data_IF_371204819587
#
_entry.id   IF_371204819587
#
_cell.length_a   1.000
_cell.length_b   1.000
_cell.length_c   1.000
_cell.angle_alpha   90.00
_cell.angle_beta   90.00
_cell.angle_gamma   90.00
#
_symmetry.space_group_name_H-M   'P 1'
#
loop_
_entity.id
_entity.type
_entity.pdbx_description
1 polymer ?
#
# COMPACT_ATOMS: atom_id res chain seq x y z
N UNK A 1 4.12 -25.45 -26.70
CA UNK A 1 2.96 -24.59 -25.35
C UNK A 1 3.36 -26.05 -24.42
N UNK A 2 3.01 -25.89 -23.15
CA UNK A 2 2.60 -26.59 -22.15
C UNK A 2 1.38 -26.71 -21.85
N UNK A 3 1.26 -28.37 -22.05
CA UNK A 3 0.01 -29.02 -21.85
C UNK A 3 -0.50 -29.12 -20.53
N UNK A 4 -1.27 -27.79 -19.97
CA UNK A 4 -2.41 -27.85 -18.69
C UNK A 4 -3.05 -29.28 -18.73
N UNK A 5 -2.81 -29.93 -17.93
CA UNK A 5 -3.98 -31.55 -17.73
C UNK A 5 -4.43 -30.94 -16.18
N UNK A 6 -5.46 -31.42 -16.37
CA UNK A 6 -6.27 -31.34 -14.62
C UNK A 6 -6.27 -32.78 -14.36
N UNK A 7 -6.13 -33.24 -13.72
CA UNK A 7 -5.75 -33.97 -13.00
C UNK A 7 -6.85 -35.02 -11.49
N UNK A 8 -8.16 -35.22 -11.12
CA UNK A 8 -8.96 -36.08 -9.91
C UNK A 8 -8.41 -36.78 -10.07
N UNK A 9 -8.48 -37.49 -8.26
CA UNK A 9 -8.23 -39.03 -8.18
C UNK A 9 -7.88 -39.73 -9.17
N UNK A 10 -6.23 -38.59 -9.53
CA UNK A 10 -5.36 -39.74 -10.66
C UNK A 10 -6.35 -40.10 -12.20
N UNK A 11 -6.96 -39.56 -12.44
CA UNK A 11 -7.88 -39.53 -13.88
C UNK A 11 -7.65 -38.16 -14.47
N UNK A 12 -7.36 -38.08 -15.92
CA UNK A 12 -7.22 -37.18 -16.27
C UNK A 12 -8.56 -36.43 -16.67
N UNK A 13 -8.84 -35.38 -16.41
CA UNK A 13 -10.53 -35.36 -16.90
C UNK A 13 -10.06 -33.71 -17.83
N UNK A 14 -10.79 -34.27 -19.28
CA UNK A 14 -10.81 -33.16 -19.64
C UNK A 14 -11.62 -32.22 -19.80
N UNK A 15 -11.26 -30.71 -19.96
CA UNK A 15 -11.65 -29.64 -19.89
C UNK A 15 -12.85 -29.35 -20.97
N UNK A 16 -13.98 -28.73 -20.81
CA UNK A 16 -15.10 -27.80 -22.26
C UNK A 16 -13.93 -26.75 -22.45
N UNK A 17 -14.07 -26.50 -23.20
CA UNK A 17 -13.37 -24.81 -23.69
C UNK A 17 -13.74 -23.62 -23.07
N UNK A 18 -15.05 -23.79 -22.54
CA UNK A 18 -15.79 -22.76 -21.49
C UNK A 18 -15.20 -23.10 -20.20
N UNK A 19 -14.55 -23.78 -19.56
CA UNK A 19 -14.27 -24.47 -18.47
C UNK A 19 -12.33 -24.03 -18.51
N UNK A 20 -11.76 -23.96 -19.49
CA UNK A 20 -10.75 -23.65 -20.14
C UNK A 20 -10.68 -21.96 -19.89
N UNK A 21 -11.21 -21.72 -20.58
CA UNK A 21 -11.26 -19.50 -20.42
C UNK A 21 -12.08 -19.16 -19.25
N UNK A 22 -12.80 -20.18 -18.25
CA UNK A 22 -12.77 -19.69 -16.95
C UNK A 22 -11.84 -19.80 -16.40
N UNK A 23 -10.59 -20.87 -16.32
CA UNK A 23 -9.91 -21.22 -15.96
C UNK A 23 -8.42 -20.29 -15.98
N UNK A 24 -8.41 -19.63 -17.06
CA UNK A 24 -7.87 -18.48 -17.70
C UNK A 24 -7.96 -17.47 -17.20
N UNK A 25 -9.37 -17.26 -16.87
CA UNK A 25 -9.66 -15.65 -16.22
C UNK A 25 -9.33 -15.84 -14.59
N UNK A 26 -9.13 -16.69 -13.97
CA UNK A 26 -8.84 -17.01 -12.67
C UNK A 26 -7.22 -16.98 -12.47
N UNK A 27 -6.61 -15.61 -12.99
CA UNK A 27 -5.58 -15.03 -12.36
C UNK A 27 -5.70 -15.12 -10.94
N UNK A 28 -4.72 -16.00 -10.53
CA UNK A 28 -3.96 -16.35 -9.14
C UNK A 28 -3.74 -14.76 -8.72
N UNK A 29 -4.22 -14.43 -7.96
CA UNK A 29 -3.79 -12.70 -7.92
C UNK A 29 -2.42 -13.20 -7.18
N UNK A 30 -1.71 -12.35 -8.11
CA UNK A 30 -0.39 -12.35 -7.72
C UNK A 30 0.08 -11.64 -6.75
N UNK A 31 0.88 -12.25 -5.66
CA UNK A 31 1.09 -11.96 -4.27
C UNK A 31 1.82 -10.49 -4.45
N UNK A 32 1.56 -9.69 -4.11
CA UNK A 32 2.02 -8.21 -4.43
C UNK A 32 3.80 -8.11 -4.74
N UNK A 33 4.35 -8.75 -3.71
CA UNK A 33 5.26 -9.04 -4.06
C UNK A 33 6.30 -10.03 -4.29
N UNK A 34 5.77 -10.80 -5.45
CA UNK A 34 6.43 -12.07 -6.22
C UNK A 34 7.36 -11.47 -7.15
N UNK A 35 8.32 -12.45 -7.12
CA UNK A 35 9.46 -11.91 -8.08
C UNK A 35 9.25 -12.03 -9.44
N UNK A 36 9.49 -11.70 -10.88
CA UNK A 36 8.95 -11.66 -11.92
C UNK A 36 9.64 -12.91 -12.37
N UNK A 37 9.26 -13.79 -13.76
CA UNK A 37 10.36 -14.43 -13.85
C UNK A 37 11.46 -13.49 -15.28
N UNK A 38 12.14 -14.07 -15.76
CA UNK A 38 13.38 -13.18 -16.26
C UNK A 38 12.46 -12.88 -17.63
N UNK A 39 12.84 -11.75 -17.44
CA UNK A 39 12.13 -10.80 -18.80
C UNK A 39 10.96 -9.98 -18.39
N UNK A 40 10.25 -11.24 -17.46
CA UNK A 40 8.99 -10.33 -16.99
C UNK A 40 8.87 -9.17 -16.29
N UNK A 41 8.18 -8.05 -16.03
CA UNK A 41 8.10 -6.99 -16.11
C UNK A 41 7.65 -7.11 -14.11
N UNK A 42 8.29 -5.85 -13.45
CA UNK A 42 7.91 -5.48 -12.44
C UNK A 42 8.02 -4.09 -12.28
N UNK A 43 7.32 -3.17 -10.65
CA UNK A 43 7.06 -2.01 -10.65
C UNK A 43 7.68 -1.71 -9.26
N UNK A 44 8.67 -0.37 -9.41
CA UNK A 44 9.11 0.56 -8.43
C UNK A 44 8.67 1.41 -7.81
N UNK A 45 8.79 2.37 -7.21
CA UNK A 45 8.74 3.37 -6.93
C UNK A 45 9.62 4.49 -6.76
N UNK A 46 10.29 5.52 -7.35
CA UNK A 46 11.60 6.18 -8.28
C UNK A 46 11.93 7.00 -6.87
N UNK A 47 12.89 7.76 -6.81
CA UNK A 47 12.95 8.75 -6.10
C UNK A 47 11.69 10.14 -5.79
N UNK A 48 11.41 10.10 -6.69
CA UNK A 48 10.19 11.42 -7.16
C UNK A 48 8.81 10.70 -6.49
N UNK A 49 8.60 9.43 -5.99
CA UNK A 49 7.01 9.05 -6.12
C UNK A 49 6.27 8.25 -6.74
N UNK A 50 6.73 8.55 -8.55
CA UNK A 50 6.33 7.77 -9.68
C UNK A 50 6.13 6.49 -9.73
N UNK A 51 5.40 6.03 -10.34
CA UNK A 51 5.80 4.27 -10.60
C UNK A 51 6.47 3.98 -12.20
N UNK A 52 7.51 3.85 -11.89
CA UNK A 52 8.32 3.12 -13.44
C UNK A 52 8.06 1.46 -13.12
N UNK A 53 8.08 1.19 -14.63
CA UNK A 53 8.02 -0.29 -14.89
C UNK A 53 9.44 -0.46 -15.79
N UNK A 54 10.37 -1.72 -15.26
CA UNK A 54 11.31 -2.33 -15.47
C UNK A 54 11.62 -3.79 -15.87
N UNK A 55 12.06 -4.74 -16.68
CA UNK A 55 11.66 -6.03 -17.07
C UNK A 55 13.08 -6.46 -15.65
N UNK A 56 12.63 -7.79 -15.35
CA UNK A 56 13.51 -8.46 -14.27
C UNK A 56 14.44 -9.37 -15.31
N UNK A 57 15.63 -8.61 -15.54
CA UNK A 57 16.78 -9.55 -16.52
C UNK A 57 17.49 -10.00 -15.45
N UNK A 58 17.37 -10.41 -13.73
CA UNK A 58 18.10 -10.87 -13.07
C UNK A 58 19.41 -10.09 -12.62
N UNK A 59 19.84 -9.21 -12.86
CA UNK A 59 20.69 -8.08 -12.87
C UNK A 59 20.55 -7.81 -11.49
N UNK A 60 21.99 -6.49 -11.40
CA UNK A 60 22.39 -6.14 -9.55
C UNK A 60 21.13 -5.14 -9.34
N UNK A 61 20.75 -4.80 -10.48
CA UNK A 61 19.69 -3.62 -10.00
C UNK A 61 18.24 -3.85 -9.74
N UNK A 62 17.73 -5.02 -10.03
CA UNK A 62 16.07 -5.37 -10.22
C UNK A 62 16.77 -6.38 -8.89
N UNK A 63 18.36 -7.13 -8.47
CA UNK A 63 18.02 -7.72 -7.17
C UNK A 63 18.00 -6.35 -5.79
N UNK A 64 18.60 -5.13 -6.23
CA UNK A 64 18.54 -4.35 -5.18
C UNK A 64 17.43 -3.93 -5.16
N UNK A 65 16.89 -3.83 -5.82
CA UNK A 65 14.64 -3.51 -5.69
C UNK A 65 13.99 -4.61 -4.74
N UNK A 66 14.88 -5.60 -5.45
CA UNK A 66 13.90 -6.84 -4.17
C UNK A 66 14.24 -6.94 -3.23
N UNK A 67 15.72 -6.67 -2.97
CA UNK A 67 16.13 -6.77 -1.56
C UNK A 67 15.09 -5.65 -0.74
N UNK A 68 15.50 -3.95 -1.00
CA UNK A 68 14.91 -3.32 -0.46
C UNK A 68 13.44 -3.29 -0.82
N UNK A 69 12.59 -4.09 -0.81
CA UNK A 69 11.00 -4.21 -1.05
C UNK A 69 10.22 -3.39 -1.50
N UNK A 70 10.99 -2.54 -2.82
CA UNK A 70 10.76 -1.45 -3.67
C UNK A 70 10.05 -2.38 -4.98
N UNK A 71 10.04 -3.77 -5.02
CA UNK A 71 9.76 -4.40 -6.03
C UNK A 71 8.44 -5.00 -5.91
N UNK A 72 7.42 -4.74 -6.99
CA UNK A 72 5.85 -4.92 -7.05
C UNK A 72 5.91 -5.57 -8.18
N UNK A 73 4.97 -6.53 -7.87
CA UNK A 73 4.23 -7.56 -8.86
C UNK A 73 3.00 -6.77 -9.89
N UNK A 74 2.75 -6.05 -9.50
CA UNK A 74 1.40 -4.79 -9.47
C UNK A 74 1.92 -3.55 -10.33
N UNK A 75 1.28 -2.90 -10.83
CA UNK A 75 1.11 -1.61 -10.77
C UNK A 75 0.34 -0.80 -9.64
N UNK A 76 -1.00 -1.05 -9.42
CA UNK A 76 -1.84 -0.89 -8.60
C UNK A 76 -1.46 -0.91 -7.15
N UNK A 77 -0.83 -2.06 -6.83
CA UNK A 77 -0.09 -1.95 -5.47
C UNK A 77 0.49 -1.47 -5.12
N UNK A 78 1.77 -1.18 -6.11
CA UNK A 78 3.12 0.10 -5.91
C UNK A 78 1.96 1.46 -5.92
N UNK A 79 1.28 1.54 -6.67
CA UNK A 79 0.44 2.92 -6.62
C UNK A 79 0.04 3.41 -5.38
N UNK A 80 -0.65 1.83 -4.49
CA UNK A 80 -1.18 2.26 -3.03
C UNK A 80 -0.04 2.44 -2.03
N UNK A 81 0.90 1.38 -2.45
CA UNK A 81 1.92 2.18 -1.59
C UNK A 81 2.77 3.28 -1.70
N UNK A 82 3.09 3.89 -2.35
CA UNK A 82 3.28 5.42 -3.01
C UNK A 82 2.63 6.62 -2.45
N UNK A 83 1.31 6.12 -2.54
CA UNK A 83 0.45 7.06 -1.71
C UNK A 83 0.11 6.99 -1.00
N UNK A 84 0.13 5.99 -0.27
CA UNK A 84 0.16 5.99 1.76
C UNK A 84 1.69 6.76 2.16
N UNK A 85 2.61 6.27 1.25
CA UNK A 85 3.93 6.63 1.65
C UNK A 85 3.91 8.07 1.45
N UNK A 86 3.08 9.06 0.61
CA UNK A 86 3.05 10.45 0.10
C UNK A 86 2.17 11.29 1.37
N UNK A 87 0.92 10.80 1.95
CA UNK A 87 0.04 11.16 2.46
C UNK A 87 0.42 11.09 3.91
N UNK A 88 1.46 10.34 4.58
CA UNK A 88 2.46 10.08 5.78
C UNK A 88 3.28 11.16 5.82
N UNK A 89 4.33 11.16 4.14
CA UNK A 89 5.22 12.58 4.66
C UNK A 89 4.43 13.91 4.32
N UNK A 90 3.05 13.84 3.72
CA UNK A 90 2.61 15.25 4.36
C UNK A 90 1.97 15.70 5.16
N UNK A 91 1.37 14.51 6.31
CA UNK A 91 0.93 14.61 7.57
C UNK A 91 2.18 15.15 8.48
N UNK A 92 3.09 14.53 8.61
CA UNK A 92 4.30 14.60 9.14
C UNK A 92 4.85 16.14 8.98
N UNK A 93 5.36 16.17 7.65
CA UNK A 93 5.77 17.62 7.08
C UNK A 93 4.58 19.06 7.47
N UNK A 94 3.26 18.53 7.92
CA UNK A 94 1.99 19.41 8.63
C UNK A 94 2.47 19.46 10.12
N UNK A 95 3.02 18.41 10.59
CA UNK A 95 2.92 18.44 12.27
C UNK A 95 4.15 19.08 12.53
N UNK A 96 5.41 18.83 11.36
CA UNK A 96 6.30 20.29 12.05
C UNK A 96 6.43 21.30 11.94
N UNK A 97 5.08 22.10 10.37
CA UNK A 97 5.06 23.32 9.83
C UNK A 97 4.39 24.02 10.91
N UNK A 98 3.72 23.58 11.61
CA UNK A 98 2.43 23.87 12.82
C UNK A 98 3.06 23.42 13.87
N UNK A 99 4.43 23.35 14.20
CA UNK A 99 4.58 22.43 15.40
C UNK A 99 3.83 21.43 16.60
N UNK A 100 2.90 21.24 15.89
CA UNK A 100 1.77 20.39 16.58
C UNK A 100 2.14 18.92 16.81
N UNK A 101 3.32 18.31 16.27
CA UNK A 101 4.20 17.28 16.53
C UNK A 101 4.00 16.52 18.40
N UNK A 102 3.43 15.21 18.41
CA UNK A 102 3.82 14.77 19.18
C UNK A 102 4.57 14.12 20.09
N UNK A 103 5.74 14.57 20.20
CA UNK A 103 7.05 14.47 20.96
C UNK A 103 6.82 13.53 22.10
N UNK A 104 6.10 13.98 22.87
CA UNK A 104 6.26 13.51 24.67
C UNK A 104 5.87 12.42 24.88
N UNK A 105 6.23 11.19 24.70
CA UNK A 105 5.34 9.79 25.38
C UNK A 105 6.34 9.29 26.66
N UNK A 106 4.89 9.67 27.92
CA UNK A 106 5.29 9.51 29.33
C UNK A 106 4.46 8.50 29.93
N UNK A 107 3.58 7.93 29.26
CA UNK A 107 2.38 7.50 29.59
C UNK A 107 1.42 7.67 30.32
N UNK A 108 1.34 9.28 30.51
CA UNK A 108 -0.09 10.42 30.83
C UNK A 108 -0.69 11.24 30.12
N UNK A 109 0.74 11.51 29.10
CA UNK A 109 -0.39 12.34 28.22
C UNK A 109 -1.49 11.90 27.07
N UNK A 110 -2.19 12.15 25.77
CA UNK A 110 -2.99 11.54 25.33
C UNK A 110 -2.40 12.02 24.21
N UNK A 111 -2.06 11.27 23.01
CA UNK A 111 -1.55 11.34 21.18
C UNK A 111 -2.62 11.03 20.76
N UNK A 112 -2.88 11.87 19.70
CA UNK A 112 -4.02 12.40 18.87
C UNK A 112 -3.27 11.64 17.55
N UNK A 113 -4.50 10.81 16.64
CA UNK A 113 -3.67 10.32 15.39
C UNK A 113 -5.48 10.36 14.26
N UNK A 114 -4.97 10.33 12.94
CA UNK A 114 -6.11 9.82 12.39
C UNK A 114 -6.28 8.24 12.07
N UNK A 115 -7.33 8.30 11.71
CA UNK A 115 -7.95 6.59 11.59
C UNK A 115 -8.73 6.94 10.20
N UNK A 116 -8.97 6.11 9.19
CA UNK A 116 -9.97 5.35 8.72
C UNK A 116 -11.19 5.05 9.41
N UNK A 117 -12.27 4.58 9.79
CA UNK A 117 -12.98 4.12 10.18
C UNK A 117 -13.92 3.03 8.98
N UNK A 118 -13.71 2.20 9.14
CA UNK A 118 -14.58 0.99 7.75
C UNK A 118 -15.90 1.21 8.34
N UNK A 119 -16.24 0.92 9.53
CA UNK A 119 -17.85 1.11 9.79
C UNK A 119 -18.52 2.51 9.51
N UNK A 120 -18.11 3.28 9.67
CA UNK A 120 -18.59 4.67 9.21
C UNK A 120 -18.37 5.09 8.16
N UNK A 121 -17.19 4.60 7.07
CA UNK A 121 -16.30 4.67 5.67
C UNK A 121 -16.31 5.89 5.80
N UNK A 122 -15.21 6.59 6.74
CA UNK A 122 -15.05 8.17 7.16
C UNK A 122 -13.81 8.22 7.71
N UNK A 123 -13.41 8.95 7.58
CA UNK A 123 -12.08 9.75 8.30
C UNK A 123 -12.54 10.03 9.98
N UNK A 124 -11.74 10.04 11.01
CA UNK A 124 -12.06 10.35 12.39
C UNK A 124 -10.80 10.62 13.03
N UNK A 125 -10.76 11.18 14.05
CA UNK A 125 -9.44 11.27 14.52
C UNK A 125 -9.96 9.88 16.38
N UNK A 126 -8.78 9.50 17.16
CA UNK A 126 -8.43 8.58 17.82
C UNK A 126 -7.40 8.99 18.51
N UNK A 127 -7.26 8.39 19.81
CA UNK A 127 -6.49 8.71 20.93
C UNK A 127 -6.14 7.99 21.41
N UNK A 128 -4.92 7.95 22.17
CA UNK A 128 -3.96 6.62 22.81
C UNK A 128 -3.40 7.17 23.71
N UNK A 129 -2.59 6.57 24.68
CA UNK A 129 -1.81 6.72 26.02
C UNK A 129 -0.51 6.00 25.65
N UNK A 130 -0.81 4.85 26.08
CA UNK A 130 0.20 3.68 25.99
C UNK A 130 0.90 3.01 24.50
N UNK A 131 0.36 3.13 23.60
CA UNK A 131 0.36 2.18 22.37
C UNK A 131 0.79 3.61 21.46
N UNK A 132 1.85 3.13 20.99
CA UNK A 132 2.79 3.84 19.28
C UNK A 132 2.92 3.00 18.24
N UNK A 133 1.85 3.38 17.26
CA UNK A 133 1.91 2.43 16.07
C UNK A 133 2.82 3.08 15.14
N UNK A 134 3.71 1.93 14.44
CA UNK A 134 4.66 2.63 13.52
C UNK A 134 4.04 3.10 12.06
N UNK A 135 4.60 4.02 11.64
CA UNK A 135 4.27 4.92 10.46
C UNK A 135 2.95 5.39 10.76
N UNK A 136 2.33 6.25 11.70
CA UNK A 136 1.10 7.11 12.79
C UNK A 136 1.87 8.05 13.14
N UNK A 137 1.48 9.48 12.39
CA UNK A 137 1.43 10.78 12.68
C UNK A 137 0.82 11.11 13.94
N UNK A 138 1.38 11.44 15.05
CA UNK A 138 0.48 12.08 15.88
C UNK A 138 0.87 13.21 16.69
N UNK A 139 -0.38 13.90 16.73
CA UNK A 139 -0.58 15.49 17.13
C UNK A 139 -0.76 15.54 18.75
N UNK A 140 -0.31 16.77 18.92
CA UNK A 140 -0.43 16.86 20.89
C UNK A 140 -2.06 16.85 20.95
N UNK A 141 -3.04 17.60 20.10
CA UNK A 141 -4.42 17.55 20.54
C UNK A 141 -5.25 17.37 19.12
N UNK A 142 -6.82 16.96 19.43
CA UNK A 142 -7.58 16.91 18.77
C UNK A 142 -8.00 18.05 17.90
N UNK A 143 -7.59 19.34 17.86
CA UNK A 143 -7.97 20.22 17.69
C UNK A 143 -7.04 20.25 15.99
N UNK A 144 -5.37 20.18 16.46
CA UNK A 144 -4.62 20.23 15.45
C UNK A 144 -4.57 18.74 14.13
N UNK A 145 -5.19 17.49 15.32
CA UNK A 145 -5.32 16.31 14.24
C UNK A 145 -6.88 16.51 13.13
N UNK A 146 -7.67 17.18 13.71
CA UNK A 146 -8.63 17.87 12.95
C UNK A 146 -8.45 18.52 11.79
N UNK A 147 -7.65 19.76 11.80
CA UNK A 147 -6.93 20.15 11.03
C UNK A 147 -6.38 20.19 10.12
N UNK A 148 -5.64 18.65 10.17
CA UNK A 148 -4.79 18.14 9.72
C UNK A 148 -5.43 17.15 8.94
N UNK A 149 -6.56 16.56 9.63
CA UNK A 149 -7.79 15.93 8.57
C UNK A 149 -7.99 16.47 7.69
N UNK A 150 -8.53 17.99 7.81
CA UNK A 150 -9.17 18.17 6.75
C UNK A 150 -8.38 19.42 5.87
N UNK A 151 -7.09 19.72 6.21
CA UNK A 151 -6.56 20.35 5.61
C UNK A 151 -5.62 19.45 4.31
N UNK A 152 -5.46 18.06 4.86
CA UNK A 152 -4.69 17.05 4.24
C UNK A 152 -4.92 16.06 3.92
N UNK A 153 -5.68 15.50 4.68
CA UNK A 153 -6.19 14.13 3.68
C UNK A 153 -7.31 13.73 3.25
N UNK A 154 -8.74 14.72 3.85
CA UNK A 154 -9.73 15.13 2.81
C UNK A 154 -9.72 15.84 1.58
N UNK A 155 -8.66 16.61 0.80
CA UNK A 155 -7.89 17.28 -0.33
C UNK A 155 -7.26 15.74 -0.81
N UNK A 156 -6.43 15.38 0.27
CA UNK A 156 -5.50 14.52 -0.52
C UNK A 156 -6.19 12.86 -1.28
N UNK A 157 -7.43 12.70 -0.32
CA UNK A 157 -8.41 11.97 -0.63
C UNK A 157 -9.43 12.54 -1.83
N UNK A 158 -9.60 13.30 -2.23
CA UNK A 158 -10.61 14.12 -3.37
C UNK A 158 -9.11 13.76 -4.71
N UNK A 159 -8.30 14.34 -4.57
CA UNK A 159 -7.12 14.25 -5.50
C UNK A 159 -6.78 12.60 -6.06
N UNK A 160 -6.82 11.69 -5.16
CA UNK A 160 -6.47 10.42 -5.43
C UNK A 160 -7.89 9.38 -5.21
N UNK A 161 -9.06 9.31 -5.74
CA UNK A 161 -10.02 8.44 -5.31
C UNK A 161 -9.89 6.98 -5.39
N UNK A 162 -8.71 6.43 -5.98
CA UNK A 162 -8.18 5.36 -5.76
C UNK A 162 -7.78 4.95 -4.48
N UNK A 163 -7.72 5.89 -3.96
CA UNK A 163 -6.58 5.29 -2.69
C UNK A 163 -7.61 5.00 -1.61
N UNK A 164 -6.65 3.79 -0.90
CA UNK A 164 -7.03 3.24 -0.07
C UNK A 164 -6.28 3.23 1.27
N UNK A 165 -6.99 3.64 2.38
CA UNK A 165 -5.71 3.48 3.52
C UNK A 165 -5.55 2.77 4.05
#
# INVERSE_FOLDING_TARGET
MKEIKLTIDGKEVPLTEEQWRFLRTIEKEKHPFERAYYGGNYFCISSFGNIESYSDCQDREAEAFFKEVNYFSTRPFARQVALRQLLYRKLLKYSYDNECEDKEWNGTNVHVYIIYNSTKKDYDTRWTRDEKEPGTVYFKSTIWATAALNEIVMPFVREHPDFVW
#
